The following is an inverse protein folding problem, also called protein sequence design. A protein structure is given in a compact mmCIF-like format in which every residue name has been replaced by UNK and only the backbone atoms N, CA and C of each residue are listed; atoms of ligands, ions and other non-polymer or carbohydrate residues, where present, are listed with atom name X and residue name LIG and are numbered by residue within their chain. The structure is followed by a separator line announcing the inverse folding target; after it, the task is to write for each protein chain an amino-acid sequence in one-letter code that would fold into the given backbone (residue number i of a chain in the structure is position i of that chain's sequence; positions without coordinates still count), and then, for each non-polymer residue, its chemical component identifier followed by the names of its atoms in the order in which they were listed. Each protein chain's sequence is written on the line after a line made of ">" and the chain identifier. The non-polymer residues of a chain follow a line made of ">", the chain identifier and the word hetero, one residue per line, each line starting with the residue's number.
data_IF_098638491684
#
_entry.id   IF_098638491684
#
_cell.length_a   1.000
_cell.length_b   1.000
_cell.length_c   1.000
_cell.angle_alpha   90.00
_cell.angle_beta   90.00
_cell.angle_gamma   90.00
#
_symmetry.space_group_name_H-M   'P 1'
#
loop_
_entity.id
_entity.type
_entity.pdbx_description
1 polymer ?
#
# COMPACT_ATOMS: atom_id res chain seq x y z
N UNK A 1 12.96 32.86 -21.83
CA UNK A 1 11.65 32.22 -21.19
C UNK A 1 12.66 31.99 -20.19
N UNK A 2 12.02 32.77 -19.29
CA UNK A 2 12.83 33.20 -17.94
C UNK A 2 13.24 31.44 -16.54
N UNK A 3 14.36 31.10 -16.59
CA UNK A 3 14.24 30.23 -15.46
C UNK A 3 13.84 30.32 -14.61
N UNK A 4 13.69 31.79 -13.66
CA UNK A 4 13.79 32.44 -12.63
C UNK A 4 12.12 32.52 -12.41
N UNK A 5 11.27 32.41 -13.58
CA UNK A 5 9.62 32.51 -12.94
C UNK A 5 9.51 31.28 -12.58
N UNK A 6 9.96 30.10 -12.60
CA UNK A 6 9.75 28.72 -12.24
C UNK A 6 10.29 28.36 -10.54
N UNK A 7 10.94 29.29 -9.91
CA UNK A 7 11.53 29.09 -8.79
C UNK A 7 10.72 29.95 -7.61
N UNK A 8 9.94 30.85 -7.91
CA UNK A 8 9.34 31.66 -7.35
C UNK A 8 7.94 31.91 -7.19
N UNK A 9 7.04 31.45 -8.14
CA UNK A 9 5.65 31.69 -8.39
C UNK A 9 4.87 30.22 -8.61
N UNK A 10 5.14 29.28 -8.74
CA UNK A 10 4.45 28.35 -9.36
C UNK A 10 4.23 27.07 -8.20
N UNK A 11 2.74 27.62 -7.55
CA UNK A 11 2.46 26.96 -6.78
C UNK A 11 1.82 25.75 -7.68
N UNK A 12 2.70 24.49 -6.97
CA UNK A 12 2.65 22.96 -8.28
C UNK A 12 1.14 22.72 -7.82
N UNK A 13 0.62 22.78 -9.67
CA UNK A 13 -0.96 21.95 -9.86
C UNK A 13 -1.37 21.28 -8.53
N UNK A 14 -2.34 21.40 -7.93
CA UNK A 14 -3.15 20.41 -6.99
C UNK A 14 -3.34 19.15 -7.32
N UNK A 15 -2.63 17.94 -6.61
CA UNK A 15 -2.23 16.62 -7.00
C UNK A 15 -4.17 16.37 -7.64
N UNK A 16 -4.12 15.65 -9.11
CA UNK A 16 -5.03 14.90 -9.08
C UNK A 16 -6.05 14.37 -8.20
N UNK A 17 -7.37 14.27 -7.89
CA UNK A 17 -8.02 13.94 -6.84
C UNK A 17 -7.90 12.54 -6.94
N UNK A 18 -7.29 12.03 -5.57
CA UNK A 18 -6.99 10.06 -5.68
C UNK A 18 -8.43 10.31 -5.57
N UNK A 19 -9.15 9.47 -6.69
CA UNK A 19 -10.56 8.79 -6.88
C UNK A 19 -10.26 7.17 -6.84
N UNK A 20 -10.93 6.75 -5.22
CA UNK A 20 -11.04 5.20 -5.09
C UNK A 20 -12.57 4.47 -5.43
N UNK A 21 -12.83 4.03 -6.23
CA UNK A 21 -13.99 3.52 -6.62
C UNK A 21 -14.35 2.37 -5.45
N UNK A 22 -15.12 2.38 -4.88
CA UNK A 22 -15.34 1.13 -3.76
C UNK A 22 -16.89 1.02 -4.16
N UNK A 23 -16.55 -0.90 -3.96
CA UNK A 23 -17.72 -1.64 -4.87
C UNK A 23 -19.01 -1.40 -3.42
N UNK A 24 -19.82 -1.94 -4.41
CA UNK A 24 -21.75 -1.11 -3.95
C UNK A 24 -22.01 -2.34 -2.73
N UNK A 25 -21.23 -3.37 -2.65
CA UNK A 25 -21.29 -4.74 -1.52
C UNK A 25 -20.31 -3.99 -0.60
N UNK A 26 -19.54 -3.52 -0.73
CA UNK A 26 -18.61 -2.58 0.68
C UNK A 26 -19.61 -1.48 0.97
N UNK A 27 -19.82 -1.15 0.21
CA UNK A 27 -20.30 0.52 0.85
C UNK A 27 -21.83 0.07 1.36
N UNK A 28 -22.75 -0.49 0.61
CA UNK A 28 -23.99 -0.50 1.50
C UNK A 28 -24.06 -0.64 2.67
N UNK A 29 -23.48 -2.00 3.17
CA UNK A 29 -23.56 -2.40 4.74
C UNK A 29 -22.81 -1.00 5.35
N UNK A 30 -21.63 -0.68 4.93
CA UNK A 30 -20.84 1.05 5.90
C UNK A 30 -22.08 1.89 6.15
N UNK A 31 -23.15 2.03 4.95
CA UNK A 31 -24.27 2.91 5.23
C UNK A 31 -25.19 2.91 5.42
N UNK A 32 -25.67 1.19 6.03
CA UNK A 32 -26.93 0.51 6.00
C UNK A 32 -27.58 1.90 7.29
N UNK A 33 -26.83 1.93 7.84
CA UNK A 33 -27.74 2.86 9.14
C UNK A 33 -27.70 4.99 9.17
N UNK A 34 -27.63 4.79 7.42
CA UNK A 34 -27.84 6.16 7.28
C UNK A 34 -26.49 7.36 7.46
N UNK A 35 -25.66 6.60 7.72
CA UNK A 35 -24.31 7.35 7.79
C UNK A 35 -23.37 7.44 6.21
N UNK A 36 -22.69 8.72 6.33
CA UNK A 36 -22.48 9.06 5.06
C UNK A 36 -20.90 8.27 4.90
N UNK A 37 -20.91 7.70 3.94
CA UNK A 37 -19.56 6.80 3.54
C UNK A 37 -18.71 7.20 3.38
N UNK A 38 -18.09 8.79 3.70
CA UNK A 38 -16.67 9.42 3.99
C UNK A 38 -16.50 9.26 5.17
N UNK A 39 -17.36 9.71 6.21
CA UNK A 39 -17.64 9.42 7.96
C UNK A 39 -17.09 7.87 7.90
N UNK A 40 -17.98 6.77 7.64
CA UNK A 40 -17.73 5.69 7.67
C UNK A 40 -16.92 5.02 7.46
N UNK A 41 -15.93 5.46 6.34
CA UNK A 41 -14.70 4.68 5.41
C UNK A 41 -13.84 5.49 6.91
N UNK A 42 -13.59 7.26 6.72
CA UNK A 42 -12.71 7.84 7.92
C UNK A 42 -12.60 6.91 9.44
N UNK A 43 -14.35 6.79 9.88
CA UNK A 43 -14.35 5.84 11.19
C UNK A 43 -13.57 4.33 10.98
N UNK A 44 -13.74 3.70 10.09
CA UNK A 44 -12.84 2.44 9.87
C UNK A 44 -11.80 2.65 9.48
N UNK A 45 -10.73 3.46 8.97
CA UNK A 45 -9.47 3.61 9.06
C UNK A 45 -8.74 4.04 9.90
N UNK A 46 -9.55 4.83 10.97
CA UNK A 46 -9.02 5.63 12.12
C UNK A 46 -9.10 4.05 13.57
N UNK A 47 -9.74 3.52 13.53
CA UNK A 47 -9.82 1.95 14.39
C UNK A 47 -8.78 0.73 14.22
N UNK A 48 -8.38 1.07 12.47
CA UNK A 48 -7.42 0.02 11.82
C UNK A 48 -6.24 0.28 12.69
N UNK A 49 -6.15 1.90 12.49
CA UNK A 49 -4.52 2.48 12.42
C UNK A 49 -4.42 2.69 14.02
N UNK A 50 -5.34 2.80 14.79
CA UNK A 50 -5.32 2.21 16.27
C UNK A 50 -4.81 0.96 16.75
N UNK A 51 -5.51 0.20 16.11
CA UNK A 51 -5.15 -1.51 16.02
C UNK A 51 -4.29 -1.82 16.05
N UNK A 52 -3.63 -1.18 14.64
CA UNK A 52 -2.01 -1.35 14.32
C UNK A 52 -0.87 -0.79 15.56
N UNK A 53 -1.30 0.77 15.64
CA UNK A 53 -0.57 1.07 16.96
C UNK A 53 -0.53 0.15 17.73
N UNK A 54 -1.73 -0.17 18.41
CA UNK A 54 -1.34 -1.02 19.99
C UNK A 54 -0.57 -2.17 19.45
N UNK A 55 -0.74 -3.03 18.83
CA UNK A 55 -0.20 -4.24 17.99
C UNK A 55 1.26 -3.90 17.90
N UNK A 56 1.72 -2.80 17.29
CA UNK A 56 3.06 -2.22 17.34
C UNK A 56 3.51 -2.32 18.82
N UNK A 57 3.01 -1.91 19.83
CA UNK A 57 3.27 -1.11 20.80
C UNK A 57 3.58 -2.28 22.00
N UNK A 58 2.52 -3.39 21.61
CA UNK A 58 2.73 -4.86 22.38
C UNK A 58 3.86 -5.53 21.77
N UNK A 59 4.81 -4.94 20.86
CA UNK A 59 5.73 -6.16 20.49
C UNK A 59 5.27 -7.46 19.52
N UNK A 60 3.85 -7.33 19.47
CA UNK A 60 3.31 -8.57 18.58
C UNK A 60 2.72 -8.29 17.18
N UNK A 61 3.16 -7.81 16.48
CA UNK A 61 3.16 -7.24 15.20
C UNK A 61 1.99 -8.67 14.28
N UNK A 62 2.54 -10.09 14.95
CA UNK A 62 1.37 -10.95 14.35
C UNK A 62 -0.27 -11.35 14.55
N UNK A 63 -0.21 -10.38 15.47
CA UNK A 63 -1.96 -10.00 16.05
C UNK A 63 -2.82 -9.26 15.84
N UNK A 64 -1.99 -8.41 14.80
CA UNK A 64 -3.32 -8.13 13.64
C UNK A 64 -4.13 -9.21 12.71
N UNK A 65 -5.29 -9.15 12.48
CA UNK A 65 -6.61 -9.55 12.07
C UNK A 65 -6.19 -10.35 10.77
N UNK A 66 -6.43 -11.28 10.43
CA UNK A 66 -5.82 -11.83 9.04
C UNK A 66 -6.10 -10.92 7.79
N UNK A 67 -7.93 -10.66 8.06
CA UNK A 67 -8.30 -9.41 7.27
C UNK A 67 -7.81 -7.96 7.11
N UNK A 68 -6.54 -7.62 8.09
CA UNK A 68 -5.95 -6.66 7.74
C UNK A 68 -4.16 -6.77 7.81
N UNK A 69 -4.02 -8.08 7.59
CA UNK A 69 -2.28 -8.35 6.92
C UNK A 69 -2.79 -8.19 5.14
N UNK A 70 -1.84 -6.80 5.08
CA UNK A 70 -2.09 -6.56 3.69
C UNK A 70 -0.71 -7.80 3.50
N UNK A 71 -0.53 -9.13 2.75
CA UNK A 71 0.41 -9.88 2.79
C UNK A 71 1.80 -8.97 2.40
N UNK A 72 2.71 -9.37 2.89
CA UNK A 72 3.83 -8.94 2.49
C UNK A 72 4.23 -10.06 1.36
N UNK A 73 3.52 -10.45 0.51
CA UNK A 73 3.41 -11.57 -0.37
C UNK A 73 3.82 -10.73 -1.49
N UNK A 74 5.23 -10.39 -1.37
CA UNK A 74 6.34 -9.75 -2.55
C UNK A 74 7.71 -9.92 -2.34
N UNK A 75 7.88 -9.54 -1.33
CA UNK A 75 8.89 -8.88 -0.85
C UNK A 75 10.62 -10.43 -0.96
N UNK A 76 9.70 -11.50 -0.55
CA UNK A 76 10.82 -12.63 -0.43
C UNK A 76 11.00 -13.67 -2.40
N UNK A 77 9.29 -13.96 -2.77
CA UNK A 77 9.12 -14.51 -3.58
C UNK A 77 10.21 -14.30 -5.21
N UNK A 78 10.12 -12.70 -5.22
CA UNK A 78 10.80 -11.97 -6.17
C UNK A 78 12.26 -12.06 -6.16
N UNK A 79 12.77 -11.76 -4.94
CA UNK A 79 14.10 -12.20 -4.92
C UNK A 79 14.76 -12.70 -4.70
N UNK A 80 14.08 -14.33 -4.39
CA UNK A 80 14.19 -15.57 -4.09
C UNK A 80 14.54 -16.58 -5.94
N UNK A 81 12.86 -15.53 -6.73
CA UNK A 81 13.38 -15.97 -8.57
C UNK A 81 14.64 -15.35 -9.06
N UNK A 82 14.71 -13.81 -8.47
CA UNK A 82 16.22 -13.26 -9.05
C UNK A 82 17.66 -13.92 -8.63
N UNK A 83 17.49 -15.10 -7.48
CA UNK A 83 19.11 -15.22 -7.31
C UNK A 83 18.60 -16.72 -7.87
N UNK A 84 17.59 -16.98 -8.03
CA UNK A 84 17.62 -18.60 -8.73
C UNK A 84 18.30 -18.44 -10.05
N UNK A 85 17.80 -17.39 -11.03
CA UNK A 85 18.02 -16.98 -12.46
C UNK A 85 19.67 -16.13 -12.48
N UNK A 86 19.99 -15.62 -11.07
CA UNK A 86 21.32 -15.44 -11.55
C UNK A 86 22.40 -16.71 -11.43
N UNK A 87 21.98 -17.69 -10.54
CA UNK A 87 22.82 -18.83 -9.98
C UNK A 87 22.78 -20.03 -11.45
N UNK A 88 21.46 -20.32 -11.94
CA UNK A 88 21.06 -20.70 -13.80
C UNK A 88 22.20 -19.64 -14.91
N UNK A 89 22.02 -18.74 -14.78
CA UNK A 89 22.79 -18.06 -15.85
C UNK A 89 24.70 -17.82 -15.38
N UNK A 90 25.22 -18.24 -14.38
CA UNK A 90 26.24 -18.14 -13.99
C UNK A 90 27.13 -20.04 -14.11
N UNK A 91 26.05 -20.77 -14.00
CA UNK A 91 26.02 -22.03 -14.34
C UNK A 91 26.14 -22.55 -15.67
N UNK A 92 25.38 -21.59 -16.52
CA UNK A 92 25.31 -21.95 -17.92
C UNK A 92 26.83 -20.80 -18.53
N UNK A 93 27.17 -20.45 -17.88
CA UNK A 93 28.70 -18.95 -18.28
C UNK A 93 29.96 -20.00 -18.24
N UNK A 94 29.56 -20.96 -17.12
CA UNK A 94 30.46 -21.88 -16.88
C UNK A 94 31.07 -23.41 -17.78
N UNK A 95 29.53 -23.44 -18.02
CA UNK A 95 29.81 -24.99 -19.25
C UNK A 95 30.17 -24.37 -20.24
N UNK A 96 30.33 -22.88 -20.78
CA UNK A 96 30.60 -22.62 -22.14
C UNK A 96 32.07 -22.20 -22.39
N UNK A 97 33.12 -22.46 -21.14
CA UNK A 97 34.73 -22.41 -20.68
C UNK A 97 35.42 -23.48 -20.94
#
# INVERSE_FOLDING_TARGET
>A
MSFWGRLFGARPPPPAPNNVVIAEDVAGPLTADGTALAAAVDSALRSYLDARAKAAAAGEPERIPFWLRRESAGEGQIEDELRDRIIQRRAAEDEKT
#
